data_IF_122275261132
#
_entry.id   IF_122275261132
#
_cell.length_a   1.000
_cell.length_b   1.000
_cell.length_c   1.000
_cell.angle_alpha   90.00
_cell.angle_beta   90.00
_cell.angle_gamma   90.00
#
_symmetry.space_group_name_H-M   'P 1'
#
loop_
_entity.id
_entity.type
_entity.pdbx_description
1 polymer ?
#
# COMPACT_ATOMS: atom_id res chain seq x y z
N UNK A 1 -16.94 -26.38 25.50
CA UNK A 1 -17.11 -26.20 24.22
C UNK A 1 -14.93 -26.73 24.29
N UNK A 2 -14.47 -27.82 23.76
CA UNK A 2 -13.38 -28.11 23.82
C UNK A 2 -12.78 -29.12 22.81
N UNK A 3 -11.46 -28.36 22.15
CA UNK A 3 -10.81 -29.31 21.17
C UNK A 3 -11.52 -29.07 19.61
N UNK A 4 -10.28 -27.46 19.14
CA UNK A 4 -10.02 -27.58 18.03
C UNK A 4 -8.40 -27.31 17.87
N UNK A 5 -7.45 -28.31 18.76
CA UNK A 5 -6.03 -28.41 17.97
C UNK A 5 -5.68 -28.90 16.52
N UNK A 6 -5.75 -27.94 16.18
CA UNK A 6 -5.23 -27.61 14.82
C UNK A 6 -3.85 -28.20 14.32
N UNK A 7 -3.85 -28.37 12.84
CA UNK A 7 -2.23 -29.45 12.43
C UNK A 7 -1.17 -28.96 12.38
N UNK A 8 -1.21 -27.24 13.27
CA UNK A 8 0.42 -26.72 13.34
C UNK A 8 1.02 -27.40 14.95
N UNK A 9 -0.15 -27.32 15.78
CA UNK A 9 0.72 -28.55 17.17
C UNK A 9 0.59 -29.51 17.07
N UNK A 10 0.78 -30.49 16.06
CA UNK A 10 1.10 -31.52 16.12
C UNK A 10 2.65 -31.54 15.06
N UNK A 11 3.07 -30.87 14.58
CA UNK A 11 4.45 -31.19 13.89
C UNK A 11 5.79 -30.07 14.93
N UNK A 12 5.09 -28.99 15.53
CA UNK A 12 6.13 -28.07 15.93
C UNK A 12 5.83 -28.25 17.71
N UNK A 13 4.61 -28.52 18.02
CA UNK A 13 4.62 -29.19 19.37
C UNK A 13 4.03 -27.39 20.25
N UNK A 14 4.35 -26.46 19.50
CA UNK A 14 3.98 -24.95 20.26
C UNK A 14 2.07 -25.07 20.57
N UNK A 15 1.69 -24.69 21.37
CA UNK A 15 0.21 -23.95 21.68
C UNK A 15 0.32 -22.85 20.28
N UNK A 16 -1.44 -22.42 20.54
CA UNK A 16 -2.21 -21.35 19.51
C UNK A 16 -1.45 -20.02 20.30
N UNK A 17 -1.29 -20.18 22.09
CA UNK A 17 -1.10 -19.24 22.14
C UNK A 17 0.18 -18.21 22.01
N UNK A 18 1.55 -19.62 21.90
CA UNK A 18 2.53 -19.61 21.65
C UNK A 18 2.69 -19.03 20.18
N UNK A 19 2.03 -19.49 19.36
CA UNK A 19 2.23 -19.10 17.86
C UNK A 19 1.80 -17.32 17.80
N UNK A 20 0.28 -17.27 18.61
CA UNK A 20 0.00 -15.66 18.66
C UNK A 20 1.39 -14.88 19.18
N UNK A 21 1.92 -14.98 20.01
CA UNK A 21 2.96 -14.28 20.58
C UNK A 21 3.78 -14.01 19.68
N UNK A 22 4.52 -15.07 18.68
CA UNK A 22 5.59 -15.42 17.65
C UNK A 22 4.59 -14.28 16.63
N UNK A 23 3.73 -14.48 16.21
CA UNK A 23 2.97 -13.91 14.95
C UNK A 23 2.84 -12.39 15.50
N UNK A 24 2.16 -12.07 16.60
CA UNK A 24 2.42 -10.64 17.26
C UNK A 24 3.65 -9.60 17.42
N UNK A 25 4.67 -10.91 17.45
CA UNK A 25 5.75 -10.14 17.54
C UNK A 25 6.15 -9.02 16.85
N UNK A 26 6.73 -7.42 17.37
CA UNK A 26 7.16 -6.26 16.59
C UNK A 26 7.99 -6.51 14.86
N UNK A 27 8.92 -7.47 15.67
CA UNK A 27 9.78 -7.96 14.54
C UNK A 27 9.23 -8.49 13.01
N UNK A 28 8.04 -9.04 13.29
CA UNK A 28 7.48 -9.49 12.02
C UNK A 28 6.29 -8.55 11.28
N UNK A 29 6.75 -8.00 10.11
CA UNK A 29 5.83 -6.75 9.52
C UNK A 29 4.45 -7.44 9.05
N UNK A 30 4.22 -6.49 8.36
CA UNK A 30 2.77 -6.95 7.43
C UNK A 30 3.21 -7.71 6.23
N UNK A 31 4.44 -7.80 5.68
CA UNK A 31 4.28 -8.57 4.70
C UNK A 31 4.83 -9.99 5.03
N UNK A 32 5.99 -9.91 6.13
CA UNK A 32 5.76 -11.13 6.77
C UNK A 32 4.90 -12.47 7.29
N UNK A 33 3.73 -11.74 7.65
CA UNK A 33 2.67 -12.37 7.80
C UNK A 33 1.63 -12.40 6.40
N UNK A 34 1.85 -11.86 5.90
CA UNK A 34 1.25 -11.80 4.29
C UNK A 34 1.79 -13.33 3.50
N UNK A 35 3.01 -13.22 3.78
CA UNK A 35 3.83 -14.36 2.83
C UNK A 35 3.62 -15.75 3.45
N UNK A 36 2.82 -15.62 5.25
CA UNK A 36 2.81 -16.88 6.05
C UNK A 36 1.32 -17.04 6.00
N UNK A 37 0.61 -16.16 5.24
CA UNK A 37 -0.65 -16.72 4.54
C UNK A 37 -1.04 -17.37 3.19
N UNK A 38 0.59 -18.03 2.55
CA UNK A 38 0.53 -18.77 1.86
C UNK A 38 0.67 -20.17 2.24
N UNK A 39 0.87 -20.22 3.56
CA UNK A 39 0.58 -22.08 3.98
C UNK A 39 -0.26 -22.11 4.73
N UNK A 40 -1.16 -22.65 4.36
CA UNK A 40 -2.48 -23.38 4.99
C UNK A 40 -2.77 -23.56 6.30
N UNK A 41 -1.60 -23.86 7.38
CA UNK A 41 -1.84 -24.03 8.50
C UNK A 41 -2.10 -22.57 9.48
N UNK A 42 -1.15 -21.52 8.78
CA UNK A 42 -1.04 -19.91 9.40
C UNK A 42 -2.67 -19.83 9.15
N UNK A 43 -3.28 -20.08 7.92
CA UNK A 43 -3.98 -19.37 8.04
C UNK A 43 -5.68 -19.12 8.84
N UNK A 44 -5.67 -20.22 10.03
CA UNK A 44 -6.78 -19.81 10.81
C UNK A 44 -6.36 -19.18 11.77
N UNK A 45 -4.73 -19.12 11.99
CA UNK A 45 -3.84 -18.28 13.08
C UNK A 45 -3.94 -16.77 12.68
N UNK A 46 -3.92 -16.54 11.70
CA UNK A 46 -3.83 -15.03 10.89
C UNK A 46 -5.09 -14.66 11.03
N UNK A 47 -6.34 -15.51 11.21
CA UNK A 47 -7.51 -14.76 11.24
C UNK A 47 -8.22 -14.48 12.71
N UNK A 48 -7.05 -14.31 13.33
CA UNK A 48 -7.47 -13.96 15.22
C UNK A 48 -7.26 -12.67 15.57
N UNK A 49 -8.31 -12.17 16.05
CA UNK A 49 -8.17 -10.98 16.29
C UNK A 49 -7.25 -10.37 16.89
N UNK A 50 -6.28 -10.73 17.46
CA UNK A 50 -5.34 -10.24 18.12
C UNK A 50 -4.07 -9.64 17.23
N UNK A 51 -4.28 -10.02 15.51
CA UNK A 51 -3.70 -10.04 14.77
C UNK A 51 -4.23 -8.88 13.90
N UNK A 52 -5.58 -8.35 14.17
CA UNK A 52 -6.24 -7.59 12.86
C UNK A 52 -5.86 -6.03 12.83
N UNK A 53 -5.46 -5.93 13.79
CA UNK A 53 -4.51 -4.45 13.94
C UNK A 53 -3.63 -4.52 12.90
N UNK A 54 -2.97 -5.40 13.52
CA UNK A 54 -1.44 -5.63 12.16
C UNK A 54 -1.67 -6.03 10.68
N UNK A 55 -2.54 -6.94 10.66
CA UNK A 55 -3.36 -7.35 9.06
C UNK A 55 -4.08 -6.16 8.60
N UNK A 56 -4.41 -4.84 9.19
CA UNK A 56 -5.26 -3.60 8.59
C UNK A 56 -6.85 -4.26 8.27
N UNK A 57 -7.09 -5.57 9.27
CA UNK A 57 -8.24 -6.46 8.92
C UNK A 57 -9.24 -5.54 10.33
N UNK A 58 -9.03 -4.67 11.74
CA UNK A 58 -9.41 -4.30 12.70
C UNK A 58 -11.02 -3.38 12.09
N UNK A 59 -12.34 -3.71 12.51
CA UNK A 59 -12.73 -2.71 12.10
C UNK A 59 -12.92 -1.00 12.43
N UNK A 60 -13.27 -0.09 11.86
CA UNK A 60 -12.82 1.17 12.51
C UNK A 60 -13.98 1.23 13.87
N UNK A 61 -13.71 2.02 15.19
CA UNK A 61 -14.02 1.99 16.47
C UNK A 61 -15.77 2.63 16.02
N UNK A 62 -16.83 2.83 17.05
CA UNK A 62 -17.79 3.55 17.11
C UNK A 62 -17.09 5.23 17.38
N UNK A 63 -15.86 5.59 18.27
CA UNK A 63 -15.46 6.54 18.34
C UNK A 63 -14.24 6.94 17.47
N UNK A 64 -14.85 8.53 17.03
CA UNK A 64 -13.96 9.34 16.19
C UNK A 64 -12.42 9.27 16.72
N UNK A 65 -11.19 8.75 15.57
CA UNK A 65 -9.84 9.05 15.73
C UNK A 65 -9.51 10.57 16.52
N UNK A 66 -9.00 10.75 17.58
CA UNK A 66 -8.32 11.81 18.03
C UNK A 66 -6.97 12.20 17.56
N UNK A 67 -7.27 13.95 17.28
CA UNK A 67 -5.67 14.08 16.97
C UNK A 67 -4.89 14.22 17.68
N UNK A 68 -3.42 13.75 16.96
CA UNK A 68 -2.45 13.31 17.21
C UNK A 68 -2.46 11.71 17.49
N UNK A 69 -3.63 11.23 17.59
CA UNK A 69 -3.59 9.84 17.87
C UNK A 69 -2.66 8.78 16.77
N UNK A 70 -1.69 7.85 17.23
CA UNK A 70 -1.01 7.37 16.08
C UNK A 70 -1.40 6.76 15.44
N UNK A 71 -1.11 6.55 13.85
CA UNK A 71 -1.68 5.67 12.50
C UNK A 71 -0.91 5.10 12.19
N UNK A 72 -1.05 4.17 11.77
CA UNK A 72 0.01 3.05 10.79
C UNK A 72 -0.98 3.38 9.25
N UNK A 73 -0.31 3.81 8.13
CA UNK A 73 -0.82 3.69 6.98
C UNK A 73 -0.48 2.29 6.58
N UNK A 74 -1.51 1.75 5.60
CA UNK A 74 -1.24 0.18 5.11
C UNK A 74 -0.21 0.24 3.98
N UNK A 75 0.94 -0.47 3.99
CA UNK A 75 2.06 -0.74 3.52
C UNK A 75 1.99 -1.21 2.13
N UNK A 76 1.08 -1.34 1.76
CA UNK A 76 0.76 -1.45 0.27
C UNK A 76 0.73 0.13 -0.44
N UNK A 77 0.15 1.03 0.57
CA UNK A 77 0.07 2.31 -0.02
C UNK A 77 1.16 3.20 0.45
N UNK A 78 2.23 2.45 1.00
CA UNK A 78 3.41 3.19 1.09
C UNK A 78 4.49 3.45 -0.27
N UNK A 79 3.96 1.90 -1.33
CA UNK A 79 4.79 1.94 -2.26
C UNK A 79 4.25 2.24 -3.28
N UNK A 80 2.78 3.03 -3.36
CA UNK A 80 2.23 3.72 -4.60
C UNK A 80 3.38 4.79 -4.87
N UNK A 81 4.09 4.97 -5.84
CA UNK A 81 4.97 5.62 -6.40
C UNK A 81 3.66 6.56 -6.86
N UNK A 82 3.17 8.03 -6.27
CA UNK A 82 2.21 9.26 -7.00
C UNK A 82 2.50 9.62 -8.48
N UNK A 83 4.08 9.73 -9.26
CA UNK A 83 4.41 10.97 -10.20
C UNK A 83 4.07 9.31 -11.45
N UNK A 84 4.58 8.21 -10.82
CA UNK A 84 4.59 7.13 -11.99
C UNK A 84 3.10 6.83 -12.72
N UNK A 85 1.99 7.58 -11.78
CA UNK A 85 0.44 7.44 -12.27
C UNK A 85 0.32 8.29 -13.11
N UNK A 86 0.98 9.18 -13.86
CA UNK A 86 0.53 10.03 -15.05
C UNK A 86 0.90 9.24 -16.05
N UNK A 87 1.02 7.71 -16.61
CA UNK A 87 1.57 7.43 -17.17
C UNK A 87 0.26 6.04 -17.49
N UNK A 88 -0.77 6.07 -16.93
CA UNK A 88 -1.77 5.01 -17.02
C UNK A 88 -1.30 3.40 -16.57
N UNK A 89 0.10 3.10 -16.08
CA UNK A 89 0.44 2.16 -15.74
C UNK A 89 0.65 2.45 -14.28
N UNK A 90 -0.47 1.59 -13.65
CA UNK A 90 0.13 1.44 -12.07
C UNK A 90 1.18 0.09 -12.28
N UNK A 91 2.50 0.61 -11.78
CA UNK A 91 3.20 -0.42 -11.72
C UNK A 91 3.03 -0.04 -9.50
N UNK A 92 2.39 -1.02 -9.27
CA UNK A 92 2.78 -1.50 -7.57
C UNK A 92 4.31 -2.39 -7.83
N UNK A 93 5.39 -1.59 -7.60
CA UNK A 93 6.73 -2.47 -8.02
C UNK A 93 6.52 -4.08 -7.18
N UNK A 94 6.57 -4.85 -7.85
CA UNK A 94 6.54 -6.47 -7.56
C UNK A 94 7.30 -6.17 -6.62
N UNK A 95 6.67 -6.81 -5.08
CA UNK A 95 7.45 -7.67 -4.40
C UNK A 95 8.43 -8.72 -5.30
N UNK A 96 8.86 -8.63 -5.67
CA UNK A 96 10.34 -8.98 -6.47
C UNK A 96 10.54 -10.14 -4.33
N UNK A 97 9.70 -10.90 -4.00
CA UNK A 97 9.87 -12.12 -3.42
C UNK A 97 10.83 -13.33 -4.35
N UNK A 98 12.03 -12.46 -4.73
CA UNK A 98 12.78 -13.70 -5.71
C UNK A 98 12.90 -14.98 -4.46
N UNK A 99 11.60 -15.79 -5.32
CA UNK A 99 11.23 -16.94 -4.79
C UNK A 99 12.31 -17.73 -5.54
N UNK A 100 14.10 -17.35 -4.96
CA UNK A 100 14.28 -18.59 -5.71
C UNK A 100 14.22 -19.82 -5.72
N UNK A 101 13.35 -20.50 -6.58
CA UNK A 101 13.25 -21.72 -7.51
C UNK A 101 13.63 -21.74 -8.46
N UNK A 102 14.80 -23.09 -8.20
CA UNK A 102 15.88 -23.54 -9.19
C UNK A 102 15.23 -23.26 -10.98
N UNK A 103 15.38 -22.37 -11.56
CA UNK A 103 15.30 -22.39 -13.04
C UNK A 103 15.54 -23.45 -13.52
N UNK A 104 14.99 -24.44 -14.16
CA UNK A 104 14.81 -25.45 -14.86
C UNK A 104 15.35 -25.43 -15.92
N UNK A 105 16.50 -25.63 -16.56
CA UNK A 105 17.41 -24.92 -17.22
C UNK A 105 17.01 -25.79 -19.08
N UNK A 106 15.73 -26.57 -18.82
CA UNK A 106 15.28 -27.21 -19.62
C UNK A 106 14.04 -26.64 -20.61
N UNK A 107 13.54 -25.63 -20.00
CA UNK A 107 12.64 -24.98 -20.13
C UNK A 107 12.53 -23.80 -21.09
N UNK A 108 12.89 -23.67 -22.01
CA UNK A 108 13.47 -22.77 -23.35
C UNK A 108 11.86 -21.67 -23.74
N UNK A 109 11.04 -21.40 -23.40
CA UNK A 109 9.88 -21.08 -24.03
C UNK A 109 8.72 -20.67 -22.86
N UNK A 110 9.09 -20.99 -21.59
CA UNK A 110 8.41 -19.49 -20.60
C UNK A 110 8.75 -18.36 -20.16
N UNK A 111 8.61 -17.67 -21.68
CA UNK A 111 8.97 -16.27 -21.03
C UNK A 111 8.12 -16.15 -20.71
N UNK A 112 8.48 -15.66 -18.97
CA UNK A 112 7.52 -14.53 -18.50
C UNK A 112 7.41 -13.08 -18.77
N UNK A 113 6.22 -13.69 -19.39
CA UNK A 113 5.50 -12.65 -20.21
C UNK A 113 4.75 -11.37 -19.21
N UNK A 114 5.64 -10.03 -18.67
CA UNK A 114 5.56 -9.23 -18.02
C UNK A 114 4.37 -8.44 -18.91
N UNK A 115 3.17 -9.01 -18.60
CA UNK A 115 1.77 -9.06 -19.85
C UNK A 115 0.96 -7.93 -19.65
N UNK A 116 1.73 -6.71 -19.82
CA UNK A 116 1.39 -5.31 -19.40
C UNK A 116 0.60 -4.62 -18.23
N UNK A 117 2.04 -4.13 -17.69
CA UNK A 117 2.54 -4.08 -15.90
C UNK A 117 0.99 -2.94 -15.41
N UNK A 118 -0.21 -3.59 -15.59
CA UNK A 118 -1.20 -2.67 -15.20
C UNK A 118 -1.76 -3.85 -14.42
N UNK A 119 -1.53 -3.55 -12.91
CA UNK A 119 -1.76 -4.06 -11.50
C UNK A 119 -3.40 -3.97 -11.41
N UNK A 120 -4.24 -4.73 -11.87
CA UNK A 120 -6.01 -4.66 -11.21
C UNK A 120 -6.09 -4.19 -9.89
N UNK A 121 -6.01 -3.22 -9.50
CA UNK A 121 -6.32 -3.06 -8.55
C UNK A 121 -7.62 -4.07 -7.53
N UNK A 122 -8.30 -4.61 -8.26
CA UNK A 122 -8.51 -5.78 -7.85
C UNK A 122 -8.09 -7.04 -7.68
N UNK A 123 -6.75 -7.12 -8.30
CA UNK A 123 -6.12 -8.42 -8.01
C UNK A 123 -5.15 -8.46 -6.60
N UNK A 124 -5.20 -7.34 -5.70
CA UNK A 124 -4.58 -6.90 -4.95
C UNK A 124 -5.55 -7.77 -4.08
N UNK A 125 -4.49 -8.85 -3.54
CA UNK A 125 -5.18 -9.53 -1.82
C UNK A 125 -5.57 -8.47 -1.01
N UNK A 126 -4.58 -7.81 -0.75
CA UNK A 126 -4.48 -6.38 0.45
C UNK A 126 -5.81 -5.38 -0.07
N UNK A 127 -6.53 -5.14 -0.90
CA UNK A 127 -7.19 -4.43 -1.67
C UNK A 127 -8.41 -4.22 -0.78
N UNK A 128 -9.04 -5.44 0.22
CA UNK A 128 -9.79 -5.58 0.59
C UNK A 128 -9.80 -5.31 2.22
N UNK A 129 -8.23 -4.88 2.63
CA UNK A 129 -7.44 -4.52 4.01
C UNK A 129 -7.86 -3.25 4.23
N UNK A 130 -8.56 -2.20 5.33
CA UNK A 130 -8.21 -1.13 5.61
C UNK A 130 -6.98 -0.65 5.17
N UNK A 131 -7.10 1.02 4.85
CA UNK A 131 -6.33 1.81 4.34
C UNK A 131 -5.19 2.36 5.58
N UNK A 132 -5.70 1.87 6.85
CA UNK A 132 -4.99 2.75 8.30
C UNK A 132 -4.99 1.47 9.43
N UNK A 133 -4.67 1.68 10.23
CA UNK A 133 -4.62 0.88 11.41
C UNK A 133 -4.17 2.15 12.58
N UNK A 134 -5.37 2.39 13.75
CA UNK A 134 -6.87 2.23 13.69
C UNK A 134 -7.50 2.25 12.21
N UNK A 135 -8.30 1.61 11.78
CA UNK A 135 -8.93 2.05 10.44
C UNK A 135 -10.00 3.42 10.76
N UNK A 136 -9.71 3.85 9.55
CA UNK A 136 -10.29 5.35 9.68
C UNK A 136 -11.78 5.67 8.68
N UNK A 137 -12.50 6.16 8.87
CA UNK A 137 -13.98 6.36 8.30
C UNK A 137 -13.80 7.72 7.47
N UNK A 138 -13.21 8.69 7.83
CA UNK A 138 -12.95 9.55 6.66
C UNK A 138 -11.49 9.81 6.36
N UNK A 139 -11.27 9.89 5.22
CA UNK A 139 -9.40 10.37 4.39
C UNK A 139 -9.93 12.00 3.73
N UNK A 140 -8.61 12.21 3.59
CA UNK A 140 -8.27 13.47 3.09
C UNK A 140 -6.93 12.92 2.16
N UNK A 141 -7.00 13.48 0.46
CA UNK A 141 -5.75 13.12 0.38
C UNK A 141 -5.39 14.38 -0.30
N UNK A 142 -3.98 14.85 0.29
CA UNK A 142 -3.67 16.16 -0.15
C UNK A 142 -2.20 16.39 -0.92
N UNK A 143 -2.60 17.89 -1.41
CA UNK A 143 -0.96 17.76 -2.47
C UNK A 143 -0.06 16.58 -3.34
N UNK A 144 -1.68 16.06 -4.22
CA UNK A 144 -1.32 15.08 -5.49
C UNK A 144 -0.66 15.75 -6.35
N UNK A 145 -1.03 17.58 -6.49
CA UNK A 145 -0.28 18.52 -7.32
C UNK A 145 0.35 19.56 -6.44
N UNK A 146 1.13 19.94 -6.95
CA UNK A 146 1.82 21.15 -6.69
C UNK A 146 1.25 22.65 -6.26
N UNK A 147 0.02 22.34 -7.83
CA UNK A 147 -0.83 23.60 -7.58
C UNK A 147 -1.90 23.74 -7.28
N UNK A 148 -2.67 22.48 -6.57
CA UNK A 148 -3.74 21.86 -6.35
C UNK A 148 -4.04 21.88 -5.07
N UNK A 149 -4.32 23.19 -3.86
CA UNK A 149 -4.27 22.53 -2.26
C UNK A 149 -5.84 22.13 -2.00
N UNK A 150 -6.15 21.34 -3.02
CA UNK A 150 -7.97 20.90 -2.77
C UNK A 150 -7.33 19.39 -2.37
N UNK A 151 -7.95 19.44 -0.87
CA UNK A 151 -7.88 17.70 -0.18
C UNK A 151 -8.88 17.19 -0.76
N UNK A 152 -9.14 15.90 -1.59
CA UNK A 152 -9.65 15.24 -1.99
C UNK A 152 -10.04 14.07 -0.92
N UNK A 153 -11.45 15.07 -0.22
CA UNK A 153 -11.81 13.87 0.89
C UNK A 153 -12.91 13.12 0.40
N UNK A 154 -13.12 12.12 1.23
CA UNK A 154 -13.97 11.12 0.68
C UNK A 154 -14.50 10.03 2.17
N UNK A 155 -15.41 9.91 2.56
CA UNK A 155 -16.38 8.94 3.59
C UNK A 155 -16.65 7.72 3.17
N UNK A 156 -16.56 6.89 4.07
CA UNK A 156 -16.78 5.49 4.07
C UNK A 156 -17.22 4.79 5.77
N UNK A 157 -18.65 4.75 6.02
CA UNK A 157 -18.91 4.52 7.01
C UNK A 157 -18.48 3.18 7.54
N UNK A 158 -18.22 2.15 6.95
CA UNK A 158 -17.47 0.69 7.27
C UNK A 158 -16.15 0.84 6.97
N UNK A 159 -15.33 1.89 7.07
CA UNK A 159 -14.24 2.18 7.10
C UNK A 159 -13.54 2.28 5.42
N UNK A 160 -12.35 3.01 5.54
CA UNK A 160 -11.94 3.48 4.22
C UNK A 160 -11.11 1.75 3.95
N UNK A 161 -11.10 1.51 2.65
CA UNK A 161 -9.99 0.47 2.18
C UNK A 161 -8.99 0.47 1.27
N UNK A 162 -8.00 -0.14 1.29
CA UNK A 162 -6.90 0.28 0.23
C UNK A 162 -7.64 0.78 -0.92
N UNK A 163 -8.14 0.01 -1.45
CA UNK A 163 -8.92 0.44 -2.82
C UNK A 163 -9.41 1.66 -2.77
N UNK A 164 -10.06 1.74 -1.99
CA UNK A 164 -10.83 3.00 -1.82
C UNK A 164 -10.40 4.25 -2.11
N UNK A 165 -8.56 4.05 -1.40
CA UNK A 165 -7.73 5.27 -1.27
C UNK A 165 -6.98 5.09 -2.93
N UNK A 166 -6.79 3.30 -3.80
CA UNK A 166 -6.00 3.45 -4.88
C UNK A 166 -6.91 4.36 -5.93
N UNK A 167 -7.94 3.87 -5.95
CA UNK A 167 -9.74 4.49 -6.73
C UNK A 167 -9.64 6.33 -6.77
N UNK A 168 -9.03 6.57 -5.40
CA UNK A 168 -9.34 7.97 -6.14
C UNK A 168 -8.18 8.60 -6.51
N UNK A 169 -6.67 7.99 -5.98
CA UNK A 169 -5.93 8.58 -6.94
C UNK A 169 -5.31 8.54 -8.21
N UNK A 170 -6.52 7.00 -8.98
CA UNK A 170 -6.61 6.86 -9.73
C UNK A 170 -7.35 7.96 -10.76
N UNK A 171 -8.55 8.29 -9.82
CA UNK A 171 -9.34 9.37 -10.57
C UNK A 171 -8.93 10.59 -10.25
N UNK A 172 -8.05 11.13 -9.66
CA UNK A 172 -7.38 12.30 -9.41
C UNK A 172 -6.69 12.82 -10.48
N UNK A 173 -5.53 11.72 -10.95
CA UNK A 173 -4.72 11.95 -12.25
C UNK A 173 -5.89 12.02 -13.77
N UNK A 174 -6.56 11.04 -13.72
CA UNK A 174 -7.93 11.14 -14.87
C UNK A 174 -8.79 12.22 -15.22
N UNK A 175 -8.47 13.17 -13.91
CA UNK A 175 -9.57 14.10 -14.00
C UNK A 175 -8.47 15.56 -14.73
N UNK A 176 -7.32 15.69 -14.40
CA UNK A 176 -5.85 16.47 -14.95
C UNK A 176 -6.08 16.43 -16.19
N UNK A 177 -6.68 15.64 -17.59
CA UNK A 177 -6.25 15.22 -18.45
C UNK A 177 -7.05 16.03 -19.68
N UNK A 178 -7.39 16.99 -19.30
CA UNK A 178 -8.51 17.48 -20.47
C UNK A 178 -7.75 19.11 -20.63
N UNK A 179 -6.91 19.75 -20.42
CA UNK A 179 -6.15 21.12 -21.14
C UNK A 179 -4.44 21.10 -20.44
N UNK A 180 -4.42 21.03 -19.10
CA UNK A 180 -2.75 21.35 -18.88
C UNK A 180 -2.40 20.08 -18.57
N UNK A 181 -2.28 19.04 -18.71
CA UNK A 181 -1.63 17.40 -19.34
C UNK A 181 -0.54 17.26 -19.41
N UNK A 182 -0.14 18.28 -21.19
CA UNK A 182 0.78 17.46 -22.10
C UNK A 182 2.20 18.51 -21.29
N UNK A 183 1.74 19.82 -20.70
CA UNK A 183 3.33 20.72 -20.89
C UNK A 183 4.32 19.82 -19.93
N UNK A 184 3.54 19.17 -18.74
CA UNK A 184 4.58 18.18 -17.52
C UNK A 184 5.41 17.40 -18.34
N UNK A 185 4.74 16.68 -19.05
CA UNK A 185 5.26 15.31 -19.21
C UNK A 185 6.42 15.60 -20.99
N UNK A 186 6.13 16.53 -21.83
CA UNK A 186 7.22 17.29 -22.66
C UNK A 186 8.38 17.86 -21.89
N UNK A 187 7.98 18.13 -20.88
CA UNK A 187 9.27 19.35 -19.69
C UNK A 187 9.97 17.92 -19.13
N UNK A 188 9.69 16.99 -19.34
CA UNK A 188 10.04 15.77 -18.56
C UNK A 188 10.99 15.10 -19.11
N UNK A 189 10.44 14.47 -20.80
CA UNK A 189 10.93 14.09 -21.94
C UNK A 189 12.08 14.67 -22.01
N UNK A 190 11.90 16.09 -22.48
CA UNK A 190 12.82 17.06 -22.99
C UNK A 190 14.35 17.30 -22.12
N UNK A 191 14.19 16.71 -20.77
CA UNK A 191 15.02 17.16 -20.14
C UNK A 191 15.93 15.38 -20.18
N UNK A 192 15.14 14.67 -20.40
CA UNK A 192 15.95 13.40 -20.86
C UNK A 192 16.99 12.86 -22.26
N UNK A 193 16.90 13.87 -23.31
CA UNK A 193 17.16 14.01 -24.12
C UNK A 193 18.42 14.36 -24.58
N UNK A 194 18.50 15.72 -23.33
CA UNK A 194 19.73 16.43 -23.33
C UNK A 194 21.28 15.89 -22.73
N UNK A 195 21.96 15.71 -23.48
CA UNK A 195 23.86 15.70 -23.62
C UNK A 195 24.12 15.88 -21.53
N UNK A 196 24.55 14.37 -21.39
CA UNK A 196 25.32 14.44 -19.91
C UNK A 196 25.63 15.25 -19.46
N UNK A 197 24.80 15.68 -17.94
CA UNK A 197 25.52 15.54 -16.86
C UNK A 197 24.62 15.74 -15.26
N UNK A 198 23.48 16.76 -15.55
CA UNK A 198 23.03 17.06 -14.43
C UNK A 198 21.66 16.15 -14.09
N UNK A 199 21.03 15.31 -14.17
CA UNK A 199 20.41 14.31 -14.14
C UNK A 199 19.65 14.84 -12.85
N UNK A 200 18.49 15.21 -13.03
CA UNK A 200 17.07 15.82 -12.44
C UNK A 200 16.98 14.34 -11.25
N UNK A 201 17.10 14.17 -10.10
CA UNK A 201 17.26 13.05 -8.83
C UNK A 201 15.87 13.51 -8.73
N UNK A 202 14.40 12.64 -9.31
CA UNK A 202 13.75 12.37 -8.28
C UNK A 202 13.31 12.02 -6.88
N UNK A 203 14.20 12.53 -5.90
CA UNK A 203 14.25 11.96 -4.32
C UNK A 203 12.79 11.47 -4.09
N UNK A 204 12.22 10.29 -3.75
CA UNK A 204 11.68 9.60 -3.12
C UNK A 204 10.06 10.22 -2.98
N UNK A 205 9.04 9.66 -3.97
CA UNK A 205 7.93 10.33 -3.88
C UNK A 205 7.73 9.06 -2.55
N UNK A 206 6.87 9.99 -1.99
CA UNK A 206 6.16 9.02 -0.96
C UNK A 206 5.03 9.82 -0.17
N UNK A 207 4.25 9.39 1.13
CA UNK A 207 3.68 9.95 1.73
C UNK A 207 4.31 10.36 3.24
N UNK A 208 3.49 11.95 3.49
CA UNK A 208 4.36 11.99 4.71
C UNK A 208 3.54 11.48 6.04
N UNK A 209 4.03 11.23 7.46
CA UNK A 209 3.50 10.13 7.93
C UNK A 209 1.75 10.91 8.14
N UNK A 210 0.81 10.11 8.64
CA UNK A 210 -1.27 10.36 8.24
C UNK A 210 -0.92 11.35 9.58
N UNK A 211 -1.72 12.16 9.31
CA UNK A 211 -2.33 13.04 10.34
C UNK A 211 -3.88 12.94 11.02
N UNK A 212 -4.25 13.21 12.35
CA UNK A 212 -5.85 13.07 12.18
C UNK A 212 -5.72 14.55 12.67
N UNK A 213 -6.67 15.34 11.82
CA UNK A 213 -7.54 16.39 12.12
C UNK A 213 -8.55 16.25 12.92
N UNK A 214 -8.73 17.52 13.13
CA UNK A 214 -9.68 18.11 14.77
C UNK A 214 -11.22 17.11 14.52
N UNK A 215 -11.83 16.85 13.46
CA UNK A 215 -12.49 16.08 12.93
C UNK A 215 -12.63 14.87 12.93
N UNK A 216 -11.61 14.01 13.38
CA UNK A 216 -11.75 12.97 13.20
C UNK A 216 -10.79 12.35 11.53
N UNK A 217 -10.67 13.38 10.68
CA UNK A 217 -10.35 13.06 9.26
C UNK A 217 -8.74 12.62 8.88
N UNK A 218 -8.78 11.29 8.40
CA UNK A 218 -7.11 10.97 8.35
C UNK A 218 -6.72 11.61 7.51
N UNK A 219 -5.35 12.96 6.92
CA UNK A 219 -5.10 13.41 6.05
C UNK A 219 -3.22 12.66 5.92
N UNK A 220 -3.61 12.22 4.34
CA UNK A 220 -1.98 11.92 3.86
C UNK A 220 -1.67 12.64 2.93
N UNK A 221 -0.36 12.97 2.97
CA UNK A 221 -0.08 14.30 2.58
C UNK A 221 1.05 13.85 1.62
N UNK A 222 1.14 13.82 0.49
CA UNK A 222 2.00 13.59 -0.80
C UNK A 222 3.08 14.22 -0.80
N UNK A 223 4.27 14.07 -0.42
CA UNK A 223 5.98 14.89 -0.45
C UNK A 223 6.19 13.81 -1.77
N UNK A 224 6.13 15.33 -2.41
CA UNK A 224 6.98 15.29 -4.06
C UNK A 224 7.95 16.34 -3.78
N UNK A 225 9.48 15.90 -3.64
CA UNK A 225 10.51 16.81 -3.19
C UNK A 225 11.14 17.21 -4.89
N UNK A 226 10.33 18.22 -5.56
CA UNK A 226 11.66 18.48 -6.44
C UNK A 226 12.75 19.14 -5.82
N UNK A 227 13.46 18.90 -5.83
CA UNK A 227 14.98 19.75 -5.21
C UNK A 227 15.77 19.91 -6.62
N UNK A 228 15.65 21.32 -6.94
CA UNK A 228 16.49 21.76 -7.68
C UNK A 228 18.02 22.15 -7.44
N UNK A 229 18.69 21.18 -6.91
CA UNK A 229 19.85 21.29 -6.45
C UNK A 229 20.55 22.16 -7.86
N UNK A 230 20.75 23.37 -7.47
CA UNK A 230 21.32 24.38 -8.05
C UNK A 230 22.53 25.15 -7.38
#
# INVERSE_FOLDING_TARGET
MAAASTLADRELGLTTELWLTILGDDELDFYDLKLLERVKAFNRLLQHPSLASKLFRAPPSSTPLSPGQPISIHPALQRVDHFAQRLGDFRMQELDFDLEGEEDPDDEEEKVRVRDGRFRLAELKCAGDFATSPACTKMALTHLELDHPEAHEFRKPRGVKVRDVLKAIVKFWQTTDEEDGLTYIEAFDESREGDEDDGVVVESVGWKGPTVRGDGVVELESVGALTNDY
#
